data_IF_509496056163
#
_entry.id   IF_509496056163
#
_cell.length_a   1.000
_cell.length_b   1.000
_cell.length_c   1.000
_cell.angle_alpha   90.00
_cell.angle_beta   90.00
_cell.angle_gamma   90.00
#
_symmetry.space_group_name_H-M   'P 1'
#
loop_
_entity.id
_entity.type
_entity.pdbx_description
1 polymer ?
#
# COMPACT_ATOMS: atom_id res chain seq x y z
N UNK A 1 -16.36 -77.66 46.02
CA UNK A 1 -17.67 -76.99 46.40
C UNK A 1 -17.96 -75.54 45.73
N UNK A 2 -18.52 -75.68 44.91
CA UNK A 2 -18.51 -74.01 44.05
C UNK A 2 -19.85 -73.46 45.59
N UNK A 3 -19.58 -71.67 45.19
CA UNK A 3 -20.56 -71.14 45.07
C UNK A 3 -20.22 -69.54 45.60
N UNK A 4 -20.38 -69.13 45.06
CA UNK A 4 -19.98 -67.50 44.49
C UNK A 4 -20.94 -66.69 45.27
N UNK A 5 -20.65 -65.63 45.59
CA UNK A 5 -21.39 -64.42 45.88
C UNK A 5 -20.64 -62.84 46.46
N UNK A 6 -20.39 -62.03 46.39
CA UNK A 6 -20.85 -61.03 45.20
C UNK A 6 -20.71 -59.44 45.93
N UNK A 7 -20.65 -58.73 45.17
CA UNK A 7 -20.00 -56.52 44.88
C UNK A 7 -20.94 -56.41 46.24
N UNK A 8 -19.88 -55.70 47.47
CA UNK A 8 -20.40 -54.48 47.66
C UNK A 8 -19.02 -53.96 48.39
N UNK A 9 -18.49 -52.46 47.64
CA UNK A 9 -17.98 -51.65 47.98
C UNK A 9 -18.28 -50.26 48.21
N UNK A 10 -18.69 -50.07 49.86
CA UNK A 10 -18.74 -49.03 50.44
C UNK A 10 -17.40 -48.58 50.79
N UNK A 11 -16.99 -47.13 51.21
CA UNK A 11 -18.14 -46.15 52.00
C UNK A 11 -16.83 -44.99 52.60
N UNK A 12 -17.17 -44.02 52.22
CA UNK A 12 -17.10 -42.81 53.39
C UNK A 12 -15.50 -42.49 53.01
N UNK A 13 -15.40 -41.31 53.15
CA UNK A 13 -14.31 -40.02 52.72
C UNK A 13 -14.70 -38.45 52.83
N UNK A 14 -14.49 -37.89 54.33
CA UNK A 14 -15.34 -36.98 54.68
C UNK A 14 -14.57 -35.49 54.52
N UNK A 15 -15.88 -34.77 54.64
CA UNK A 15 -15.92 -33.22 54.52
C UNK A 15 -14.49 -32.13 54.61
N UNK A 16 -14.47 -31.59 53.47
CA UNK A 16 -14.37 -30.32 53.79
C UNK A 16 -15.13 -28.83 53.12
N UNK A 17 -15.69 -27.69 53.16
CA UNK A 17 -16.30 -26.93 52.43
C UNK A 17 -15.08 -25.33 52.64
N UNK A 18 -14.79 -25.21 51.27
CA UNK A 18 -14.40 -23.61 50.90
C UNK A 18 -14.63 -23.34 50.07
N UNK A 19 -16.15 -22.24 49.92
CA UNK A 19 -16.44 -21.53 48.83
C UNK A 19 -15.54 -20.46 48.66
N UNK A 20 -14.68 -20.90 47.78
CA UNK A 20 -14.10 -19.86 46.97
C UNK A 20 -15.04 -19.13 45.57
N UNK A 21 -15.61 -18.09 46.20
CA UNK A 21 -16.17 -17.45 45.14
C UNK A 21 -15.34 -16.44 43.81
N UNK A 22 -15.16 -17.81 43.09
CA UNK A 22 -14.76 -16.67 42.04
C UNK A 22 -15.36 -15.40 41.39
N UNK A 23 -14.63 -14.40 41.61
CA UNK A 23 -15.13 -13.46 40.96
C UNK A 23 -14.62 -13.36 39.37
N UNK A 24 -15.55 -13.84 38.20
CA UNK A 24 -15.11 -13.84 37.44
C UNK A 24 -15.11 -12.29 36.52
N UNK A 25 -14.58 -11.68 36.29
CA UNK A 25 -13.97 -10.35 36.44
C UNK A 25 -14.16 -10.76 34.30
N UNK A 26 -14.89 -10.62 33.77
CA UNK A 26 -15.37 -10.55 32.43
C UNK A 26 -14.35 -9.17 32.23
N UNK A 27 -13.18 -9.89 31.36
CA UNK A 27 -12.51 -8.74 30.85
C UNK A 27 -12.90 -8.89 29.53
N UNK A 28 -14.21 -7.73 29.35
CA UNK A 28 -14.32 -7.43 27.64
C UNK A 28 -13.12 -6.70 27.49
N UNK A 29 -12.60 -7.58 26.36
CA UNK A 29 -11.17 -7.57 25.84
C UNK A 29 -12.38 -6.47 24.66
N UNK A 30 -11.17 -5.06 24.45
CA UNK A 30 -11.77 -4.55 22.79
C UNK A 30 -12.10 -5.77 22.27
N UNK A 31 -13.07 -5.76 21.30
CA UNK A 31 -13.53 -6.54 20.01
C UNK A 31 -12.19 -6.05 18.68
N UNK A 32 -11.03 -6.39 19.12
CA UNK A 32 -10.30 -6.24 18.07
C UNK A 32 -10.79 -6.33 16.62
N UNK A 33 -11.07 -5.97 16.00
CA UNK A 33 -11.57 -6.03 14.54
C UNK A 33 -10.88 -7.57 13.38
N UNK A 34 -11.16 -8.48 14.38
CA UNK A 34 -10.67 -9.60 13.68
C UNK A 34 -11.60 -10.18 12.78
N UNK A 35 -11.42 -9.22 11.68
CA UNK A 35 -12.05 -9.86 9.73
C UNK A 35 -12.08 -8.67 9.37
N UNK A 36 -11.19 -8.07 8.85
CA UNK A 36 -10.67 -7.16 7.44
C UNK A 36 -9.45 -7.36 7.09
N UNK A 37 -9.20 -8.86 7.34
CA UNK A 37 -8.35 -9.25 6.34
C UNK A 37 -8.89 -10.19 4.89
N UNK A 38 -9.07 -8.86 3.97
CA UNK A 38 -9.18 -9.18 2.78
C UNK A 38 -9.04 -8.48 1.60
N UNK A 39 -9.23 -6.76 1.89
CA UNK A 39 -9.77 -5.89 1.02
C UNK A 39 -9.31 -4.81 1.25
N UNK A 40 -7.79 -4.27 1.17
CA UNK A 40 -7.47 -2.81 0.94
C UNK A 40 -8.43 -2.02 0.05
N UNK A 41 -9.13 -1.09 0.52
CA UNK A 41 -9.98 -0.13 0.24
C UNK A 41 -10.06 1.28 0.75
N UNK A 42 -8.64 1.98 0.27
CA UNK A 42 -8.83 3.39 0.99
C UNK A 42 -9.96 4.13 0.50
N UNK A 43 -10.33 5.25 0.99
CA UNK A 43 -11.78 5.84 1.02
C UNK A 43 -10.81 6.82 0.94
N UNK A 44 -11.82 8.06 -0.13
CA UNK A 44 -11.20 9.38 -0.58
C UNK A 44 -12.01 9.95 0.30
N UNK A 45 -11.58 10.23 1.94
CA UNK A 45 -11.55 10.88 2.66
C UNK A 45 -11.36 12.26 2.59
N UNK A 46 -11.71 13.65 3.00
CA UNK A 46 -12.08 14.53 2.68
C UNK A 46 -10.15 15.12 3.29
N UNK A 47 -9.91 14.63 4.05
CA UNK A 47 -8.73 14.48 4.32
C UNK A 47 -7.67 14.10 3.71
N UNK A 48 -7.84 13.17 2.74
CA UNK A 48 -6.89 13.08 1.52
C UNK A 48 -7.25 14.24 0.59
N UNK A 49 -7.94 14.94 0.45
CA UNK A 49 -8.49 16.06 -0.57
C UNK A 49 -8.01 17.37 0.24
N UNK A 50 -7.29 17.58 1.54
CA UNK A 50 -7.48 18.67 2.35
C UNK A 50 -5.64 17.93 2.14
N UNK A 51 -5.11 16.95 2.53
CA UNK A 51 -3.62 16.92 1.78
C UNK A 51 -3.03 17.89 0.72
N UNK A 52 -1.50 18.39 1.34
CA UNK A 52 -0.94 18.92 0.33
C UNK A 52 0.16 18.61 -0.40
N UNK A 53 0.22 18.47 -1.66
CA UNK A 53 1.36 17.86 -2.40
C UNK A 53 1.52 16.18 -2.48
N UNK A 54 3.13 15.99 -2.29
CA UNK A 54 3.70 14.84 -2.27
C UNK A 54 3.18 13.46 -1.25
N UNK A 55 2.39 14.64 0.04
CA UNK A 55 1.96 13.91 1.02
C UNK A 55 0.86 12.96 0.87
N UNK A 56 -0.05 13.31 -0.46
CA UNK A 56 -1.18 11.92 -0.80
C UNK A 56 -0.45 11.05 -1.26
N UNK A 57 0.72 10.44 -1.90
CA UNK A 57 1.48 9.19 -1.93
C UNK A 57 1.64 9.06 -0.90
N UNK A 58 2.25 9.59 -0.41
CA UNK A 58 2.76 9.20 1.12
C UNK A 58 1.85 8.15 1.92
N UNK A 59 0.61 9.13 2.18
CA UNK A 59 -0.54 8.86 2.95
C UNK A 59 -1.58 7.34 2.04
N UNK A 60 -1.31 7.34 1.09
CA UNK A 60 -2.06 6.09 0.36
C UNK A 60 -1.00 4.87 0.73
N UNK A 61 0.34 5.37 0.68
CA UNK A 61 1.21 3.98 0.38
C UNK A 61 1.17 3.67 2.29
N UNK A 62 1.12 4.27 2.97
CA UNK A 62 1.50 4.10 4.32
C UNK A 62 0.09 3.44 5.22
N UNK A 63 -0.77 3.62 4.09
CA UNK A 63 -2.44 3.03 4.30
C UNK A 63 -2.39 1.39 3.83
N UNK A 64 -1.97 1.54 2.71
CA UNK A 64 -0.98 0.26 1.86
C UNK A 64 -0.48 -1.02 2.75
N UNK A 65 0.38 0.07 3.16
CA UNK A 65 1.30 -1.08 4.53
C UNK A 65 0.69 -1.88 5.47
N UNK A 66 -0.21 -1.13 5.99
CA UNK A 66 -0.75 -1.35 7.37
C UNK A 66 -2.14 -2.53 6.61
N UNK A 67 -2.23 -2.60 5.32
CA UNK A 67 -3.05 -3.75 5.04
C UNK A 67 -2.87 -5.12 5.04
N UNK A 68 -3.89 -5.79 5.68
CA UNK A 68 -3.69 -7.35 5.40
C UNK A 68 -3.32 -7.47 4.03
N UNK A 69 -3.36 -7.17 2.72
CA UNK A 69 -2.86 -7.18 1.22
C UNK A 69 -1.61 -7.05 1.61
N UNK A 70 -0.85 -6.01 2.13
CA UNK A 70 0.74 -5.80 2.30
C UNK A 70 1.09 -7.04 2.85
N UNK A 71 0.65 -7.18 3.85
CA UNK A 71 1.02 -8.57 5.02
C UNK A 71 1.33 -9.85 3.75
N UNK A 72 -0.38 -10.01 3.10
CA UNK A 72 0.06 -11.12 2.12
C UNK A 72 0.82 -11.22 1.46
N UNK A 73 1.01 -9.93 0.36
CA UNK A 73 1.90 -9.49 -0.54
C UNK A 73 3.73 -9.86 0.24
N UNK A 74 3.95 -9.53 1.21
CA UNK A 74 5.32 -9.57 2.04
C UNK A 74 5.49 -11.25 2.19
N UNK A 75 4.24 -12.13 2.72
CA UNK A 75 4.40 -13.53 2.96
C UNK A 75 4.72 -14.34 1.55
N UNK A 76 3.76 -13.86 0.94
CA UNK A 76 4.48 -14.47 -0.67
C UNK A 76 5.32 -14.10 -1.60
N UNK A 77 6.13 -12.73 -1.13
CA UNK A 77 7.41 -12.90 -1.24
C UNK A 77 8.47 -13.42 -0.72
N UNK A 78 8.85 -13.45 0.71
CA UNK A 78 9.36 -14.84 1.36
C UNK A 78 9.10 -16.13 0.61
N UNK A 79 8.16 -16.28 0.57
CA UNK A 79 7.72 -18.04 -0.38
C UNK A 79 8.33 -18.14 -1.30
N UNK A 80 8.16 -16.78 -2.42
CA UNK A 80 8.72 -17.00 -3.71
C UNK A 80 10.60 -17.18 -3.33
N UNK A 81 11.23 -16.43 -2.92
CA UNK A 81 12.51 -16.21 -2.59
C UNK A 81 12.95 -18.15 -2.16
N UNK A 82 12.07 -18.51 -0.54
CA UNK A 82 12.16 -19.44 -0.61
C UNK A 82 11.92 -20.69 -1.78
N UNK A 83 11.20 -20.92 -2.78
CA UNK A 83 11.22 -21.96 -3.35
C UNK A 83 12.17 -21.73 -4.59
N UNK A 84 12.75 -20.56 -5.01
CA UNK A 84 13.71 -20.16 -5.98
C UNK A 84 14.97 -20.95 -5.52
N UNK A 85 15.27 -20.61 -4.05
CA UNK A 85 16.42 -21.47 -3.47
C UNK A 85 16.36 -22.90 -3.73
N UNK A 86 15.07 -23.49 -3.03
CA UNK A 86 14.53 -24.67 -3.43
C UNK A 86 14.78 -25.26 -5.05
N UNK A 87 14.34 -24.82 -6.22
CA UNK A 87 14.68 -25.04 -7.16
C UNK A 87 15.90 -25.09 -7.51
N UNK A 88 17.00 -24.10 -7.24
CA UNK A 88 18.42 -24.29 -7.29
C UNK A 88 18.94 -25.38 -6.61
N UNK A 89 18.41 -25.50 -5.24
CA UNK A 89 19.04 -26.84 -4.47
C UNK A 89 18.75 -28.09 -5.20
N UNK A 90 17.41 -28.40 -6.28
CA UNK A 90 16.73 -29.50 -6.93
C UNK A 90 17.58 -29.98 -7.95
N UNK A 91 17.72 -28.55 -8.92
CA UNK A 91 19.18 -28.72 -10.01
C UNK A 91 20.02 -28.87 -9.62
N UNK A 92 20.69 -28.51 -8.71
CA UNK A 92 22.04 -28.79 -8.30
C UNK A 92 22.02 -30.46 -7.94
N UNK A 93 21.03 -30.93 -7.19
CA UNK A 93 21.06 -32.33 -6.70
C UNK A 93 20.39 -33.12 -8.19
N UNK A 94 20.02 -32.85 -9.07
CA UNK A 94 20.23 -33.52 -10.37
C UNK A 94 21.13 -33.62 -11.24
N UNK A 95 22.22 -32.54 -11.38
CA UNK A 95 23.45 -32.46 -11.79
C UNK A 95 24.34 -33.87 -11.29
N UNK A 96 24.49 -33.67 -9.98
CA UNK A 96 25.57 -34.23 -9.64
C UNK A 96 24.88 -36.07 -9.52
N UNK A 97 23.50 -36.47 -9.00
CA UNK A 97 22.98 -37.86 -9.64
C UNK A 97 23.64 -38.60 -10.30
N UNK A 98 24.33 -39.37 -10.47
CA UNK A 98 24.74 -40.88 -11.53
C UNK A 98 23.66 -41.91 -11.39
N UNK A 99 22.95 -41.97 -10.36
CA UNK A 99 21.98 -42.96 -10.54
C UNK A 99 20.47 -42.32 -10.76
N UNK A 100 19.90 -43.38 -11.79
CA UNK A 100 19.11 -42.72 -13.27
C UNK A 100 17.83 -42.97 -12.18
N UNK A 101 17.44 -43.96 -11.11
CA UNK A 101 16.68 -43.78 -10.78
C UNK A 101 15.93 -42.50 -10.01
N UNK A 102 17.14 -42.12 -9.13
CA UNK A 102 17.19 -41.25 -8.24
C UNK A 102 17.05 -39.65 -8.96
N UNK A 103 17.50 -39.60 -10.11
CA UNK A 103 17.20 -38.71 -11.11
C UNK A 103 16.27 -38.38 -11.26
N UNK A 104 15.39 -39.33 -11.96
CA UNK A 104 14.25 -39.30 -11.90
C UNK A 104 12.85 -38.75 -11.00
N UNK A 105 12.96 -39.38 -9.79
CA UNK A 105 12.82 -39.16 -8.50
C UNK A 105 12.71 -37.36 -8.70
N UNK A 106 14.10 -37.07 -8.30
CA UNK A 106 14.29 -35.17 -8.16
C UNK A 106 13.61 -34.70 -9.66
N UNK A 107 13.80 -35.34 -10.76
CA UNK A 107 12.82 -34.50 -11.68
C UNK A 107 11.33 -34.72 -11.47
N UNK A 108 10.69 -35.01 -11.24
CA UNK A 108 9.16 -34.91 -10.89
C UNK A 108 9.60 -33.94 -9.78
N UNK A 109 10.31 -34.07 -8.28
CA UNK A 109 9.69 -33.17 -7.54
C UNK A 109 10.28 -32.02 -8.11
N UNK A 110 11.24 -31.74 -8.83
CA UNK A 110 11.60 -30.42 -10.01
C UNK A 110 10.20 -29.82 -10.67
N UNK A 111 9.95 -30.69 -11.10
CA UNK A 111 8.49 -30.19 -11.87
C UNK A 111 7.41 -29.75 -11.06
N UNK A 112 7.64 -30.56 -9.99
CA UNK A 112 6.22 -29.65 -9.24
C UNK A 112 6.44 -28.40 -8.63
N UNK A 113 8.30 -28.30 -8.09
CA UNK A 113 8.07 -26.90 -7.34
C UNK A 113 8.36 -26.07 -8.66
N UNK A 114 8.54 -26.39 -10.11
CA UNK A 114 8.42 -25.14 -10.74
C UNK A 114 6.35 -24.54 -10.50
N UNK A 115 5.98 -25.42 -10.65
CA UNK A 115 4.41 -25.41 -10.50
C UNK A 115 4.21 -24.67 -9.29
N UNK A 116 4.55 -24.97 -8.43
CA UNK A 116 4.40 -24.16 -7.22
C UNK A 116 4.91 -22.99 -7.13
N UNK A 117 5.99 -22.77 -7.82
CA UNK A 117 6.56 -21.12 -7.85
C UNK A 117 5.82 -20.35 -8.67
N UNK A 118 5.26 -20.66 -10.47
CA UNK A 118 4.74 -20.46 -11.08
C UNK A 118 3.34 -19.82 -10.21
N UNK A 119 2.72 -20.71 -9.43
CA UNK A 119 1.22 -20.49 -8.64
C UNK A 119 1.72 -19.11 -7.62
N UNK A 120 2.22 -19.18 -7.06
CA UNK A 120 3.14 -18.13 -5.74
C UNK A 120 3.06 -16.99 -6.51
N UNK A 121 3.90 -17.00 -7.69
CA UNK A 121 4.51 -15.85 -8.42
C UNK A 121 2.96 -15.01 -9.24
N UNK A 122 1.44 -15.83 -9.72
CA UNK A 122 0.43 -15.15 -10.15
C UNK A 122 -0.33 -15.03 -9.40
N UNK A 123 -0.17 -15.05 -7.85
CA UNK A 123 -0.75 -14.57 -6.55
C UNK A 123 -0.09 -13.55 -6.28
N UNK A 124 1.02 -13.39 -6.25
CA UNK A 124 1.89 -12.42 -6.27
C UNK A 124 1.32 -10.72 -6.73
N UNK A 125 1.44 -11.24 -8.26
CA UNK A 125 1.08 -10.39 -9.51
C UNK A 125 -0.56 -10.10 -9.00
N UNK A 126 -1.55 -10.77 -9.24
CA UNK A 126 -2.98 -10.47 -8.49
C UNK A 126 -2.51 -9.36 -7.18
N UNK A 127 -2.02 -9.26 -6.36
CA UNK A 127 -1.90 -8.10 -5.58
C UNK A 127 -1.14 -7.45 -6.01
N UNK A 128 -0.14 -7.18 -6.19
CA UNK A 128 0.48 -6.00 -7.45
C UNK A 128 -0.52 -5.16 -8.17
N UNK A 129 -1.32 -6.13 -9.06
CA UNK A 129 -2.39 -5.01 -9.91
C UNK A 129 -3.16 -4.68 -9.06
N UNK A 130 -4.08 -5.76 -8.21
CA UNK A 130 -5.28 -5.37 -7.21
C UNK A 130 -4.89 -3.77 -6.85
N UNK A 131 -3.25 -4.19 -5.72
CA UNK A 131 -2.97 -2.57 -5.72
C UNK A 131 -2.96 -1.20 -6.75
N UNK A 132 -2.40 -1.81 -7.66
CA UNK A 132 -2.01 -0.37 -8.71
C UNK A 132 -3.43 -0.21 -8.95
N UNK A 133 -4.51 -0.77 -9.47
CA UNK A 133 -5.53 -0.86 -10.29
C UNK A 133 -6.98 -0.09 -8.96
N UNK A 134 -6.26 -0.22 -7.72
CA UNK A 134 -6.88 0.29 -6.52
C UNK A 134 -6.42 1.97 -6.42
N UNK A 135 -5.32 2.49 -6.50
CA UNK A 135 -4.61 3.60 -6.53
C UNK A 135 -4.31 4.70 -8.10
N UNK A 136 -5.07 3.82 -9.26
CA UNK A 136 -5.65 4.63 -10.18
C UNK A 136 -6.84 4.66 -9.91
N UNK A 137 -8.08 4.09 -9.41
CA UNK A 137 -9.35 4.49 -8.85
C UNK A 137 -9.28 5.37 -7.87
N UNK A 138 -8.54 5.10 -7.18
CA UNK A 138 -8.50 6.98 -6.21
C UNK A 138 -7.90 7.74 -6.61
N UNK A 139 -7.59 8.05 -7.49
CA UNK A 139 -6.88 9.15 -7.92
C UNK A 139 -8.03 9.57 -8.64
N UNK A 140 -8.26 8.91 -9.35
CA UNK A 140 -9.13 8.96 -10.40
C UNK A 140 -10.55 9.96 -10.02
N UNK A 141 -11.56 9.38 -8.86
CA UNK A 141 -12.51 10.21 -7.83
C UNK A 141 -11.60 10.84 -7.64
N UNK A 142 -10.23 11.31 -6.93
CA UNK A 142 -9.74 12.21 -6.56
C UNK A 142 -9.94 13.73 -7.15
N UNK A 143 -9.39 13.14 -8.94
CA UNK A 143 -9.22 14.10 -9.88
C UNK A 143 -11.06 15.30 -10.30
N UNK A 144 -11.68 13.87 -10.38
CA UNK A 144 -12.98 14.19 -10.24
C UNK A 144 -13.55 14.81 -9.39
N UNK A 145 -13.18 14.59 -8.46
CA UNK A 145 -14.00 15.85 -6.78
C UNK A 145 -12.84 17.24 -7.07
N UNK A 146 -11.88 16.88 -7.52
CA UNK A 146 -11.15 17.99 -7.76
C UNK A 146 -11.94 19.66 -9.22
N UNK A 147 -12.14 18.38 -9.98
CA UNK A 147 -12.89 19.29 -11.41
C UNK A 147 -14.11 19.37 -10.84
N UNK A 148 -14.87 18.64 -10.10
CA UNK A 148 -15.88 19.05 -9.18
C UNK A 148 -16.35 20.23 -8.70
N UNK A 149 -15.05 20.70 -7.77
CA UNK A 149 -14.85 21.51 -6.60
C UNK A 149 -14.62 23.18 -7.69
N UNK A 150 -13.52 23.03 -8.19
CA UNK A 150 -13.76 23.89 -9.57
C UNK A 150 -14.83 24.34 -9.98
N UNK A 151 -15.42 23.63 -10.77
CA UNK A 151 -16.73 23.40 -11.30
C UNK A 151 -17.74 24.55 -10.43
N UNK A 152 -17.90 23.72 -9.34
CA UNK A 152 -18.95 24.59 -8.05
C UNK A 152 -18.82 25.93 -7.15
N UNK A 153 -17.46 26.62 -7.82
CA UNK A 153 -17.02 27.85 -7.70
C UNK A 153 -17.61 28.65 -8.87
N UNK A 154 -19.01 28.85 -8.70
CA UNK A 154 -20.08 29.71 -9.36
C UNK A 154 -19.97 31.03 -9.52
N UNK A 155 -20.15 31.98 -11.04
CA UNK A 155 -19.74 33.64 -10.85
C UNK A 155 -20.42 34.07 -9.60
N UNK A 156 -21.52 33.11 -8.96
CA UNK A 156 -21.64 34.04 -7.55
C UNK A 156 -21.01 34.01 -6.59
N UNK A 157 -20.09 33.29 -6.42
CA UNK A 157 -18.73 33.40 -5.41
C UNK A 157 -17.87 33.88 -5.91
N UNK A 158 -17.21 34.09 -6.99
CA UNK A 158 -16.49 35.06 -7.72
C UNK A 158 -17.34 36.76 -7.78
N UNK A 159 -18.42 36.64 -8.18
CA UNK A 159 -19.20 38.13 -7.06
C UNK A 159 -19.13 38.21 -5.98
N UNK A 160 -19.30 37.33 -5.02
CA UNK A 160 -19.18 37.94 -3.33
C UNK A 160 -18.18 37.92 -3.26
N UNK A 161 -16.68 37.36 -3.71
CA UNK A 161 -15.45 37.60 -3.16
C UNK A 161 -15.02 39.46 -4.05
N UNK A 162 -15.65 39.47 -5.04
CA UNK A 162 -15.29 40.83 -5.65
C UNK A 162 -16.35 41.92 -5.08
N UNK A 163 -17.46 42.00 -4.35
CA UNK A 163 -18.07 42.74 -3.25
C UNK A 163 -17.28 42.78 -2.01
N UNK A 164 -15.95 41.43 -1.42
CA UNK A 164 -15.96 41.52 -0.44
C UNK A 164 -14.63 42.18 -0.08
N UNK A 165 -13.68 42.46 -1.81
CA UNK A 165 -12.61 42.88 -1.93
C UNK A 165 -13.17 44.64 -1.56
N UNK A 166 -13.98 44.50 -2.91
CA UNK A 166 -14.52 46.35 -2.70
C UNK A 166 -15.01 46.74 -1.46
N UNK A 167 -15.67 46.17 -0.66
CA UNK A 167 -16.05 46.54 0.60
C UNK A 167 -14.86 46.79 1.97
N UNK A 168 -13.35 45.88 1.32
CA UNK A 168 -12.34 46.11 2.10
C UNK A 168 -11.60 47.42 1.89
N UNK A 169 -11.60 47.61 0.44
CA UNK A 169 -11.08 48.78 -0.09
C UNK A 169 -11.59 50.41 0.24
N UNK A 170 -13.12 50.29 0.15
CA UNK A 170 -14.07 51.18 0.71
C UNK A 170 -13.79 51.51 2.59
N UNK A 171 -13.45 50.52 3.08
CA UNK A 171 -13.02 50.89 4.21
C UNK A 171 -11.80 51.43 4.99
N UNK A 172 -10.63 50.89 3.90
CA UNK A 172 -9.35 50.99 3.96
C UNK A 172 -9.50 52.64 3.98
N UNK A 173 -9.68 53.28 2.82
CA UNK A 173 -10.14 54.77 1.86
C UNK A 173 -11.11 55.54 3.23
N UNK A 174 -11.73 54.70 4.18
CA UNK A 174 -12.90 55.57 5.40
C UNK A 174 -11.56 56.07 6.41
N UNK A 175 -11.04 54.49 6.64
CA UNK A 175 -9.99 54.51 7.75
C UNK A 175 -9.04 55.73 7.73
N UNK A 176 -8.50 55.81 6.67
CA UNK A 176 -7.16 56.98 5.89
C UNK A 176 -7.85 58.31 6.40
N UNK A 177 -9.05 58.80 5.56
CA UNK A 177 -9.97 59.63 5.92
C UNK A 177 -10.02 60.04 7.35
N UNK A 178 -10.07 59.24 7.96
CA UNK A 178 -10.52 59.81 9.21
C UNK A 178 -9.52 60.02 10.09
N UNK A 179 -8.59 59.19 10.03
CA UNK A 179 -7.06 59.27 10.53
C UNK A 179 -6.47 60.65 9.79
N UNK A 180 -6.42 60.71 8.48
CA UNK A 180 -6.25 62.98 7.93
C UNK A 180 -6.93 63.81 9.17
N UNK A 181 -8.03 63.53 8.97
CA UNK A 181 -8.95 65.06 9.76
C UNK A 181 -8.68 64.76 11.19
N UNK A 182 -8.47 63.65 12.18
CA UNK A 182 -7.81 63.58 13.47
C UNK A 182 -6.66 63.95 13.13
N UNK A 183 -5.57 63.77 12.36
CA UNK A 183 -4.50 64.57 12.33
C UNK A 183 -4.35 66.13 12.06
N UNK A 184 -5.17 66.26 11.54
CA UNK A 184 -5.07 68.25 11.11
C UNK A 184 -6.03 68.49 12.48
N UNK A 185 -6.45 67.90 13.46
CA UNK A 185 -7.12 68.50 14.67
C UNK A 185 -5.74 68.08 15.41
N UNK A 186 -4.42 68.80 14.95
CA UNK A 186 -3.51 69.53 16.29
C UNK A 186 -3.21 68.44 17.37
N UNK A 187 -3.41 67.49 18.01
CA UNK A 187 -2.89 67.36 19.28
C UNK A 187 -3.42 65.91 19.37
N UNK A 188 -4.20 64.92 18.19
CA UNK A 188 -4.16 64.05 18.93
C UNK A 188 -3.21 62.53 18.34
N UNK A 189 -2.53 62.01 19.39
CA UNK A 189 -1.97 60.31 19.84
C UNK A 189 -2.76 59.88 18.84
N UNK A 190 -2.04 58.81 17.95
CA UNK A 190 -2.14 58.13 17.23
C UNK A 190 -3.82 57.06 17.91
N UNK A 191 -4.83 56.91 17.49
CA UNK A 191 -6.06 56.22 18.34
C UNK A 191 -5.44 54.74 18.46
N UNK A 192 -6.08 54.47 19.78
CA UNK A 192 -5.82 52.99 20.35
C UNK A 192 -6.34 51.97 19.36
N UNK A 193 -7.16 52.38 18.61
CA UNK A 193 -7.55 51.69 17.79
C UNK A 193 -6.76 51.70 16.55
N UNK A 194 -6.42 52.48 15.62
CA UNK A 194 -5.67 52.63 14.64
C UNK A 194 -4.30 51.33 14.76
N UNK A 195 -3.51 51.83 16.67
CA UNK A 195 -2.17 50.72 16.88
C UNK A 195 -2.33 49.34 16.94
N UNK A 196 -3.67 49.28 17.48
CA UNK A 196 -4.32 47.20 17.32
C UNK A 196 -4.39 47.10 16.11
N UNK A 197 -5.09 47.65 15.54
CA UNK A 197 -5.69 47.75 13.92
C UNK A 197 -3.97 47.22 13.64
N UNK A 198 -2.97 47.95 13.15
CA UNK A 198 -1.98 47.74 12.39
C UNK A 198 -0.84 46.87 13.35
N UNK A 199 -1.10 46.34 14.53
CA UNK A 199 -0.48 45.06 14.93
C UNK A 199 -1.16 43.97 14.61
N UNK A 200 -2.61 43.93 14.81
CA UNK A 200 -3.20 42.67 14.08
C UNK A 200 -3.29 42.54 12.63
N UNK A 201 -2.93 43.51 12.11
CA UNK A 201 -2.31 43.12 10.05
C UNK A 201 -1.40 42.87 10.43
N UNK A 202 0.13 42.98 10.63
CA UNK A 202 1.15 43.00 10.93
C UNK A 202 1.09 41.75 11.40
N UNK A 203 0.37 40.57 12.17
CA UNK A 203 0.10 39.49 13.40
C UNK A 203 -0.14 38.69 11.67
N UNK A 204 -1.29 38.92 11.41
CA UNK A 204 -1.79 38.32 10.32
C UNK A 204 -1.02 38.34 9.32
N UNK A 205 -0.44 39.39 8.98
CA UNK A 205 1.08 39.12 7.70
C UNK A 205 1.76 38.32 7.84
N UNK A 206 2.40 37.90 8.79
CA UNK A 206 3.43 37.16 9.84
C UNK A 206 2.86 35.69 9.70
N UNK A 207 1.75 35.42 10.36
CA UNK A 207 1.13 34.01 9.97
C UNK A 207 1.15 33.67 8.58
N UNK A 208 0.24 34.64 7.52
CA UNK A 208 0.26 34.38 6.19
C UNK A 208 1.92 33.87 5.49
N UNK A 209 2.62 34.36 5.72
CA UNK A 209 4.65 34.43 5.60
C UNK A 209 4.34 32.80 6.03
N UNK A 210 4.10 32.48 7.33
CA UNK A 210 4.48 31.84 7.81
C UNK A 210 3.59 30.36 7.11
N UNK A 211 2.47 30.31 7.05
CA UNK A 211 1.37 29.43 6.37
C UNK A 211 2.38 28.92 4.85
N UNK A 212 2.11 30.14 4.04
CA UNK A 212 2.81 29.77 2.88
C UNK A 212 4.09 29.51 2.55
N UNK A 213 4.95 29.04 3.97
CA UNK A 213 6.76 28.87 3.98
C UNK A 213 6.78 27.78 4.45
N UNK A 214 5.61 27.38 5.30
CA UNK A 214 5.52 26.05 5.67
C UNK A 214 5.85 24.75 4.64
N UNK A 215 6.33 23.69 5.27
CA UNK A 215 6.59 22.30 4.54
C UNK A 215 5.18 21.73 3.18
N UNK A 216 4.38 22.24 4.54
CA UNK A 216 3.32 21.28 4.49
C UNK A 216 2.13 22.36 4.19
N UNK A 217 2.84 23.51 2.97
CA UNK A 217 1.94 24.17 2.14
C UNK A 217 2.54 24.00 0.87
N UNK A 218 3.85 23.50 0.45
CA UNK A 218 4.10 23.37 -0.78
C UNK A 218 3.47 22.91 -1.94
N UNK A 219 3.65 23.72 -3.10
CA UNK A 219 2.80 22.78 -4.10
C UNK A 219 3.70 21.22 -4.64
N UNK A 220 2.97 20.56 -5.03
CA UNK A 220 3.48 19.50 -5.69
C UNK A 220 4.44 19.18 -6.58
N UNK A 221 5.55 18.71 -6.75
CA UNK A 221 6.67 18.86 -7.70
C UNK A 221 6.96 18.16 -8.15
N UNK A 222 7.37 18.08 -9.51
CA UNK A 222 7.78 16.87 -10.32
C UNK A 222 9.23 17.15 -11.08
N UNK A 223 10.17 16.25 -10.78
CA UNK A 223 11.22 17.06 -11.26
C UNK A 223 11.77 18.04 -10.54
N UNK A 224 11.50 18.50 -9.38
CA UNK A 224 11.48 20.11 -9.25
C UNK A 224 11.11 20.73 -9.30
N UNK A 225 9.76 20.65 -10.42
CA UNK A 225 9.24 21.56 -10.77
C UNK A 225 7.66 21.84 -10.27
N UNK A 226 7.32 23.08 -9.75
CA UNK A 226 6.56 22.68 -9.06
C UNK A 226 5.09 22.89 -10.00
N UNK A 227 3.90 21.78 -9.70
CA UNK A 227 2.81 21.30 -10.60
C UNK A 227 1.60 21.83 -9.66
N UNK A 228 0.70 21.79 -10.97
CA UNK A 228 -0.86 22.32 -10.28
C UNK A 228 -1.37 20.70 -9.81
N UNK A 229 -1.82 20.51 -8.28
CA UNK A 229 -2.41 19.42 -8.13
C UNK A 229 -3.44 18.20 -9.08
N UNK A 230 -4.02 19.24 -10.15
CA UNK A 230 -4.65 17.95 -10.99
C UNK A 230 -4.03 17.02 -11.94
N UNK A 231 -2.75 18.06 -11.94
CA UNK A 231 -1.23 17.41 -12.79
C UNK A 231 -0.89 15.89 -12.18
N UNK A 232 -0.23 16.86 -10.76
CA UNK A 232 0.35 15.79 -10.37
C UNK A 232 -0.67 14.07 -10.04
N UNK A 233 -1.93 14.75 -9.70
CA UNK A 233 -2.98 13.49 -9.48
C UNK A 233 -2.88 12.58 -11.40
N UNK A 234 -2.57 13.33 -11.94
CA UNK A 234 -2.66 12.91 -13.65
C UNK A 234 -1.38 11.83 -14.02
N UNK A 235 -0.17 12.15 -13.08
CA UNK A 235 0.69 12.15 -13.06
C UNK A 235 0.65 10.38 -12.35
N UNK A 236 0.70 10.87 -11.24
CA UNK A 236 0.25 9.39 -10.35
C UNK A 236 -0.52 8.17 -10.88
N UNK A 237 -1.94 8.80 -11.96
CA UNK A 237 -2.55 7.79 -12.06
C UNK A 237 -1.52 7.35 -13.48
N UNK A 238 -1.06 7.74 -13.93
CA UNK A 238 -0.04 7.23 -15.30
C UNK A 238 1.00 6.20 -15.14
N UNK A 239 1.90 7.04 -13.82
CA UNK A 239 2.29 5.87 -13.17
C UNK A 239 2.22 4.76 -12.83
N UNK A 240 0.85 4.64 -12.01
CA UNK A 240 0.05 3.25 -11.70
C UNK A 240 -0.63 2.16 -12.64
N UNK A 241 -0.51 3.17 -14.03
CA UNK A 241 -1.56 2.71 -15.68
C UNK A 241 -0.07 1.51 -15.74
N UNK A 242 1.59 2.34 -16.12
CA UNK A 242 2.69 1.80 -16.09
C UNK A 242 2.89 0.54 -15.42
N UNK A 243 2.61 0.53 -14.00
CA UNK A 243 2.95 -0.29 -12.83
C UNK A 243 1.86 -2.05 -13.22
N UNK A 244 0.72 -1.89 -13.60
CA UNK A 244 0.06 -2.30 -14.29
C UNK A 244 -0.13 -2.93 -15.50
N UNK A 245 0.23 -2.44 -16.02
CA UNK A 245 1.23 -2.25 -17.94
C UNK A 245 2.64 -3.79 -17.71
N UNK A 246 3.80 -3.62 -16.72
CA UNK A 246 4.44 -4.55 -16.06
C UNK A 246 4.29 -5.72 -15.79
N UNK A 247 2.94 -5.35 -14.87
CA UNK A 247 2.51 -7.08 -14.27
C UNK A 247 1.97 -7.60 -15.28
N UNK A 248 0.91 -6.70 -16.25
CA UNK A 248 0.59 -7.29 -17.56
C UNK A 248 1.61 -8.11 -18.42
N UNK A 249 2.77 -7.59 -18.71
CA UNK A 249 4.33 -8.39 -19.52
C UNK A 249 4.47 -9.26 -18.71
N UNK A 250 4.39 -9.36 -17.11
CA UNK A 250 5.31 -10.57 -16.30
C UNK A 250 4.20 -11.85 -16.35
N UNK A 251 2.88 -11.36 -16.69
CA UNK A 251 1.86 -12.72 -16.07
C UNK A 251 2.08 -13.29 -18.02
N UNK A 252 2.78 -12.34 -18.87
CA UNK A 252 2.81 -13.45 -20.32
C UNK A 252 3.92 -14.04 -20.00
N UNK A 253 5.31 -13.67 -19.40
CA UNK A 253 6.55 -14.50 -19.29
C UNK A 253 6.06 -16.06 -18.48
N UNK A 254 4.93 -15.60 -17.65
CA UNK A 254 4.36 -16.89 -16.70
C UNK A 254 3.59 -17.93 -17.26
N UNK A 255 3.16 -17.46 -18.22
CA UNK A 255 2.19 -18.07 -19.68
C UNK A 255 3.35 -19.04 -20.13
N UNK A 256 4.17 -18.27 -20.42
CA UNK A 256 5.00 -18.96 -21.43
C UNK A 256 5.61 -20.04 -20.52
N UNK A 257 6.39 -19.82 -19.17
CA UNK A 257 6.95 -20.45 -18.38
C UNK A 257 6.16 -21.36 -17.90
N UNK A 258 4.66 -21.70 -17.38
CA UNK A 258 3.78 -22.58 -17.51
C UNK A 258 3.95 -23.68 -18.75
N UNK A 259 3.88 -23.03 -19.85
CA UNK A 259 3.77 -23.87 -21.18
C UNK A 259 5.06 -24.44 -21.13
N UNK A 260 6.04 -24.33 -20.53
CA UNK A 260 7.35 -24.99 -20.57
C UNK A 260 7.53 -26.40 -19.48
N UNK A 261 6.72 -25.67 -18.21
CA UNK A 261 6.52 -26.52 -17.22
C UNK A 261 5.60 -28.18 -18.05
N UNK A 262 4.56 -27.60 -18.68
CA UNK A 262 3.79 -28.86 -19.43
C UNK A 262 4.27 -29.51 -20.60
N UNK A 263 5.18 -28.89 -21.25
CA UNK A 263 6.06 -29.91 -22.23
C UNK A 263 7.04 -30.50 -21.66
N UNK A 264 7.82 -29.95 -20.52
CA UNK A 264 8.63 -30.88 -19.67
C UNK A 264 8.10 -32.14 -18.87
N UNK A 265 6.77 -31.83 -17.85
CA UNK A 265 6.22 -33.02 -17.89
C UNK A 265 5.68 -33.69 -18.92
N UNK A 266 5.11 -33.70 -20.08
CA UNK A 266 5.04 -34.40 -21.11
C UNK A 266 6.57 -34.99 -21.60
N UNK A 267 7.55 -34.50 -21.48
CA UNK A 267 8.55 -35.21 -22.31
C UNK A 267 8.77 -36.29 -21.01
N UNK A 268 8.82 -36.24 -19.51
CA UNK A 268 9.28 -37.10 -18.75
C UNK A 268 7.91 -37.72 -18.86
N UNK A 269 7.18 -38.11 -18.74
CA UNK A 269 6.05 -38.95 -18.92
C UNK A 269 6.46 -39.85 -20.18
N UNK A 270 7.14 -39.64 -21.31
CA UNK A 270 7.35 -40.16 -22.73
C UNK A 270 8.53 -40.46 -22.04
N UNK A 271 9.64 -40.77 -21.50
CA UNK A 271 10.80 -40.91 -21.26
C UNK A 271 12.11 -40.56 -22.22
N UNK A 272 11.34 -39.50 -23.04
CA UNK A 272 12.27 -38.47 -23.89
C UNK A 272 13.66 -37.90 -23.16
N UNK A 273 14.66 -38.21 -22.66
CA UNK A 273 15.62 -38.09 -22.51
C UNK A 273 16.15 -37.00 -23.41
N UNK A 274 16.57 -35.62 -22.79
CA UNK A 274 16.91 -34.73 -23.73
C UNK A 274 18.32 -34.40 -23.02
N UNK A 275 19.55 -34.96 -23.83
CA UNK A 275 20.97 -34.33 -23.33
C UNK A 275 21.02 -33.63 -23.98
N UNK A 276 20.14 -31.95 -23.72
CA UNK A 276 20.50 -30.74 -24.36
C UNK A 276 20.74 -29.68 -22.87
N UNK A 277 21.93 -29.74 -22.68
CA UNK A 277 22.40 -28.68 -21.82
C UNK A 277 23.12 -27.30 -22.25
N UNK A 278 22.52 -26.07 -22.02
CA UNK A 278 23.39 -25.30 -21.71
C UNK A 278 23.82 -24.34 -20.90
N UNK A 279 25.34 -24.41 -20.81
CA UNK A 279 25.91 -24.03 -19.96
C UNK A 279 25.30 -22.33 -19.41
N UNK A 280 24.50 -22.15 -18.66
CA UNK A 280 24.52 -20.70 -18.19
C UNK A 280 24.84 -20.92 -16.74
N UNK A 281 25.50 -19.49 -16.49
CA UNK A 281 26.23 -18.99 -15.39
C UNK A 281 25.22 -18.32 -14.77
N UNK A 282 25.02 -18.82 -13.19
CA UNK A 282 24.42 -18.28 -12.43
C UNK A 282 24.78 -16.93 -11.92
N UNK A 283 24.77 -16.19 -12.99
CA UNK A 283 25.17 -14.48 -12.06
C UNK A 283 24.02 -14.58 -10.98
N UNK A 284 24.65 -14.30 -10.02
CA UNK A 284 23.40 -13.46 -9.13
C UNK A 284 22.87 -12.35 -9.09
N UNK A 285 21.80 -11.97 -10.34
CA UNK A 285 20.96 -10.39 -10.77
C UNK A 285 21.11 -9.71 -9.29
N UNK A 286 21.55 -8.71 -9.75
CA UNK A 286 21.24 -6.97 -9.09
C UNK A 286 19.96 -6.88 -8.89
N UNK A 287 18.52 -7.33 -9.52
CA UNK A 287 17.69 -7.12 -9.37
C UNK A 287 16.93 -7.92 -8.17
N UNK A 288 16.13 -7.22 -7.60
CA UNK A 288 15.22 -7.73 -6.70
C UNK A 288 14.94 -9.19 -6.42
N UNK A 289 14.62 -10.21 -5.45
CA UNK A 289 14.62 -11.45 -5.43
C UNK A 289 12.92 -11.72 -6.34
N UNK A 290 12.23 -10.64 -6.66
CA UNK A 290 10.73 -10.99 -6.79
C UNK A 290 10.20 -10.32 -7.91
N UNK A 291 10.99 -10.58 -9.09
CA UNK A 291 10.98 -10.27 -10.19
C UNK A 291 10.83 -11.71 -11.16
N UNK A 292 9.79 -11.76 -12.05
CA UNK A 292 9.77 -13.02 -12.71
C UNK A 292 10.79 -13.45 -13.43
N UNK A 293 11.61 -12.64 -14.26
CA UNK A 293 13.14 -12.58 -15.11
C UNK A 293 13.96 -13.67 -14.10
N UNK A 294 13.86 -13.06 -13.01
CA UNK A 294 14.89 -13.94 -11.68
C UNK A 294 15.12 -14.96 -11.95
N UNK A 295 13.70 -15.99 -12.34
CA UNK A 295 13.77 -17.24 -12.34
C UNK A 295 13.90 -17.83 -13.69
N UNK A 296 13.49 -17.16 -14.84
CA UNK A 296 13.33 -17.66 -16.23
C UNK A 296 14.97 -18.98 -16.53
N UNK A 297 15.63 -18.75 -15.92
CA UNK A 297 16.82 -19.76 -16.17
C UNK A 297 16.00 -21.45 -15.80
N UNK A 298 15.99 -20.70 -14.91
CA UNK A 298 14.84 -22.99 -13.98
C UNK A 298 13.60 -23.45 -14.84
N UNK A 299 13.40 -22.36 -15.95
CA UNK A 299 12.45 -22.82 -16.93
C UNK A 299 13.08 -22.91 -18.34
N UNK A 300 13.94 -22.56 -18.87
CA UNK A 300 14.80 -22.42 -20.13
C UNK A 300 15.62 -23.94 -20.23
N UNK A 301 16.43 -23.96 -19.21
CA UNK A 301 17.38 -25.00 -19.16
C UNK A 301 16.53 -26.42 -19.01
N UNK A 302 16.36 -27.22 -20.09
CA UNK A 302 15.93 -28.74 -19.85
C UNK A 302 16.75 -29.75 -19.52
N UNK A 303 15.88 -30.32 -18.80
CA UNK A 303 16.51 -31.82 -17.85
C UNK A 303 16.34 -32.74 -19.66
#
# INVERSE_FOLDING_TARGET
MKILTLRSTNLAGEWLAVAVMALAITAAAPAGTAAAAEKWAPVASEKLMQLPGDFLRKAVDNDFARSGLAQELVSLDEQVAFKRSTLADLQRAIERTDDADIRLDLQHQFLNEKRNYIELMRENQEIRRKRAATKVRLYERLLENLNRQRRATTPAKAAFIAKQTAARERFEASASQIDERLLTSAAASESRYAREYAKNLSAVQELVAAINAHPMNAAPAIDGQPVTRAEYLRQLIAENQGDLAVVDQERAILGHMAKLVSLDALALSEGIDSDAYAEIDIDADEDGPNQVTSAVEFFTTRQ
#
